data_IF_665937103724
#
_entry.id   IF_665937103724
#
_cell.length_a   1.000
_cell.length_b   1.000
_cell.length_c   1.000
_cell.angle_alpha   90.00
_cell.angle_beta   90.00
_cell.angle_gamma   90.00
#
_symmetry.space_group_name_H-M   'P 1'
#
loop_
_entity.id
_entity.type
_entity.pdbx_description
1 polymer ?
#
# COMPACT_ATOMS: atom_id res chain seq x y z
N UNK A 1 -3.37 -15.57 -15.96
CA UNK A 1 -4.09 -14.60 -16.02
C UNK A 1 -3.60 -13.22 -16.19
N UNK A 2 -3.60 -12.87 -16.86
CA UNK A 2 -2.79 -11.06 -17.26
C UNK A 2 -2.56 -10.68 -16.21
N UNK A 3 -1.40 -10.07 -16.23
CA UNK A 3 -0.88 -9.25 -15.03
C UNK A 3 -1.50 -7.74 -15.12
N UNK A 4 -2.34 -8.28 -14.19
CA UNK A 4 -4.02 -6.56 -14.02
C UNK A 4 -3.22 -5.43 -13.86
N UNK A 5 -2.18 -5.37 -12.83
CA UNK A 5 -1.23 -3.60 -12.88
C UNK A 5 -0.38 -4.57 -12.24
N UNK A 6 0.89 -3.05 -12.11
CA UNK A 6 2.45 -3.49 -12.13
C UNK A 6 2.81 -2.70 -10.35
N UNK A 7 1.75 -1.75 -9.98
CA UNK A 7 2.11 -1.32 -8.45
C UNK A 7 0.84 -1.40 -8.09
N UNK A 8 0.73 -1.34 -6.79
CA UNK A 8 -0.35 -1.20 -5.85
C UNK A 8 -0.18 0.33 -5.30
N UNK A 9 -1.16 1.54 -4.62
CA UNK A 9 -1.12 2.53 -4.22
C UNK A 9 -2.36 2.19 -3.16
N UNK A 10 -1.67 2.60 -1.77
CA UNK A 10 -2.61 2.61 -0.49
C UNK A 10 -2.29 3.50 -0.13
N UNK A 11 -3.31 4.51 0.37
CA UNK A 11 -3.46 5.46 1.15
C UNK A 11 -3.62 5.72 2.82
N UNK A 12 -3.09 6.12 3.31
CA UNK A 12 -2.96 5.84 4.82
C UNK A 12 -3.59 6.73 5.83
N UNK A 13 -3.78 6.80 6.81
CA UNK A 13 -4.58 7.73 8.04
C UNK A 13 -4.10 6.91 9.19
N UNK A 14 -3.56 7.94 10.43
CA UNK A 14 -3.72 7.38 11.74
C UNK A 14 -4.60 6.77 11.93
N UNK A 15 -5.07 5.71 12.29
CA UNK A 15 -6.16 4.36 13.25
C UNK A 15 -6.79 5.61 14.25
N UNK A 16 -7.89 5.57 14.27
CA UNK A 16 -8.77 6.22 15.49
C UNK A 16 -9.39 5.28 16.56
N UNK A 17 -10.16 5.81 17.50
CA UNK A 17 -10.63 5.24 18.64
C UNK A 17 -11.21 3.79 18.50
N UNK A 18 -12.21 3.87 17.32
CA UNK A 18 -13.26 2.82 16.34
C UNK A 18 -12.05 1.69 15.53
N UNK A 19 -11.08 1.63 15.19
CA UNK A 19 -10.39 0.99 14.84
C UNK A 19 -9.56 0.16 15.34
N UNK A 20 -9.96 -1.51 15.22
CA UNK A 20 -9.80 -2.46 16.27
C UNK A 20 -8.21 -2.88 15.90
N UNK A 21 -7.72 -3.06 14.19
CA UNK A 21 -6.46 -3.75 14.20
C UNK A 21 -6.28 -2.48 13.13
N UNK A 22 -4.68 -2.39 13.01
CA UNK A 22 -4.00 -1.53 12.42
C UNK A 22 -3.92 -2.11 10.51
N UNK A 23 -3.95 -1.57 9.51
CA UNK A 23 -3.89 -2.31 8.26
C UNK A 23 -1.97 -1.58 8.00
N UNK A 24 -1.19 -0.90 8.61
CA UNK A 24 0.00 -0.94 8.49
C UNK A 24 0.84 -0.05 9.79
N UNK A 25 1.77 -0.43 10.10
CA UNK A 25 2.40 0.54 11.19
C UNK A 25 3.59 1.19 10.63
N UNK A 26 3.68 2.27 10.06
CA UNK A 26 4.84 3.37 9.91
C UNK A 26 5.50 4.03 11.20
N UNK A 27 6.79 4.19 11.29
CA UNK A 27 7.17 4.72 12.26
C UNK A 27 6.58 5.09 14.30
N UNK A 28 6.57 3.52 14.34
CA UNK A 28 5.87 2.51 15.27
C UNK A 28 4.01 3.28 15.68
N UNK A 29 3.72 4.12 14.77
CA UNK A 29 2.17 4.71 14.80
C UNK A 29 1.60 3.90 13.88
N UNK A 30 0.20 3.28 14.09
CA UNK A 30 -0.62 2.50 13.65
C UNK A 30 -1.79 3.30 12.52
N UNK A 31 -1.64 2.53 11.35
CA UNK A 31 -2.02 3.29 10.19
C UNK A 31 -3.49 2.31 9.59
N UNK A 32 -4.68 2.91 9.32
CA UNK A 32 -5.84 2.45 8.59
C UNK A 32 -5.60 3.09 6.88
N UNK A 33 -6.09 1.99 5.84
CA UNK A 33 -6.09 2.20 4.63
C UNK A 33 -7.39 3.11 4.47
N UNK A 34 -7.36 4.46 3.69
CA UNK A 34 -8.47 4.68 3.28
C UNK A 34 -8.78 4.10 1.89
N UNK A 35 -8.13 4.27 0.25
CA UNK A 35 -7.88 3.77 -0.69
C UNK A 35 -7.06 2.89 -0.75
N UNK A 36 -7.01 1.92 -1.71
CA UNK A 36 -6.60 1.20 -2.33
C UNK A 36 -6.83 0.86 -4.02
N UNK A 37 -6.08 1.54 -5.14
CA UNK A 37 -5.55 1.19 -5.90
C UNK A 37 -4.61 0.30 -6.69
N UNK A 38 -4.81 -0.21 -7.76
CA UNK A 38 -3.72 -0.91 -9.05
C UNK A 38 -3.86 0.22 -9.86
N UNK A 39 -2.30 0.39 -10.05
CA UNK A 39 -1.78 1.00 -11.58
C UNK A 39 -0.86 0.25 -12.08
N UNK A 40 -1.27 0.53 -13.99
CA UNK A 40 0.17 0.07 -14.59
C UNK A 40 0.82 1.73 -15.32
N UNK A 41 1.97 1.64 -14.66
CA UNK A 41 2.99 2.61 -15.44
C UNK A 41 4.33 2.53 -15.06
N UNK A 42 4.83 3.84 -15.37
CA UNK A 42 6.30 3.90 -15.39
C UNK A 42 6.57 4.41 -13.94
N UNK A 43 7.16 5.10 -13.43
CA UNK A 43 7.73 5.11 -11.99
C UNK A 43 7.51 7.00 -11.98
N UNK A 44 7.55 7.50 -12.75
CA UNK A 44 6.75 8.75 -13.27
C UNK A 44 4.95 9.12 -12.82
N UNK A 45 4.06 7.89 -13.94
CA UNK A 45 3.52 8.07 -13.59
C UNK A 45 2.50 7.35 -12.43
N UNK A 46 3.63 6.58 -11.97
CA UNK A 46 3.10 5.88 -10.19
C UNK A 46 3.71 7.12 -9.20
N UNK A 47 4.28 8.41 -9.49
CA UNK A 47 4.57 9.44 -8.57
C UNK A 47 3.23 10.43 -8.82
N UNK A 48 3.00 10.70 -10.07
CA UNK A 48 1.63 11.40 -10.20
C UNK A 48 0.61 10.42 -9.76
N UNK A 49 0.20 9.67 -9.51
CA UNK A 49 -1.15 9.12 -8.93
C UNK A 49 -0.74 9.10 -7.17
N UNK A 50 0.46 9.26 -7.02
CA UNK A 50 0.52 9.63 -5.60
C UNK A 50 0.25 10.74 -5.01
N UNK A 51 0.45 11.64 -5.97
CA UNK A 51 0.65 13.17 -5.60
C UNK A 51 -1.52 13.29 -5.54
N UNK A 52 -1.86 12.89 -6.60
CA UNK A 52 -3.35 12.74 -6.57
C UNK A 52 -4.23 12.30 -5.24
N UNK A 53 -3.68 10.90 -4.91
CA UNK A 53 -3.97 10.36 -4.01
C UNK A 53 -4.14 11.50 -2.56
N UNK A 54 -3.05 11.73 -2.35
CA UNK A 54 -2.54 12.33 -1.30
C UNK A 54 -3.37 14.07 -1.52
N UNK A 55 -3.74 14.43 -2.29
CA UNK A 55 -4.51 15.52 -2.78
C UNK A 55 -6.34 15.72 -2.23
N UNK A 56 -6.61 14.31 -2.00
CA UNK A 56 -7.87 13.94 -1.50
C UNK A 56 -8.27 14.19 -0.32
N UNK A 57 -7.00 14.78 0.52
CA UNK A 57 -7.45 15.90 1.54
C UNK A 57 -7.24 14.82 3.10
N UNK A 58 -7.00 13.50 3.02
CA UNK A 58 -7.62 12.68 4.45
C UNK A 58 -5.90 12.29 4.50
N UNK A 59 -5.48 11.29 3.52
CA UNK A 59 -4.40 10.65 3.79
C UNK A 59 -2.98 11.60 4.43
N UNK A 60 -2.33 10.80 5.40
CA UNK A 60 -0.92 11.08 5.71
C UNK A 60 0.20 10.74 4.95
N UNK A 61 0.26 9.80 3.97
CA UNK A 61 0.92 9.26 2.89
C UNK A 61 0.00 8.23 2.08
N UNK A 62 1.02 7.55 0.90
CA UNK A 62 0.49 6.36 0.38
C UNK A 62 1.93 5.28 0.52
N UNK A 63 0.94 4.38 0.60
CA UNK A 63 2.37 2.68 0.43
C UNK A 63 2.25 2.81 -1.09
N UNK A 64 3.34 2.62 -1.93
CA UNK A 64 3.86 2.04 -2.76
C UNK A 64 4.10 0.71 -2.81
N UNK A 65 3.70 -0.58 -4.10
CA UNK A 65 4.27 -1.74 -3.26
C UNK A 65 4.00 -2.51 -4.99
N UNK A 66 5.17 -2.73 -5.77
CA UNK A 66 5.29 -3.41 -7.07
C UNK A 66 4.41 -4.78 -6.68
N UNK A 67 3.97 -5.12 -7.55
CA UNK A 67 3.15 -6.65 -7.27
C UNK A 67 4.07 -7.71 -7.72
N UNK A 68 5.13 -7.73 -8.17
CA UNK A 68 6.41 -9.06 -8.20
C UNK A 68 6.85 -8.48 -7.19
N UNK A 69 7.23 -8.03 -5.95
CA UNK A 69 8.15 -7.58 -4.56
C UNK A 69 6.35 -8.07 -3.70
N UNK A 70 5.53 -7.81 -4.11
CA UNK A 70 4.41 -8.31 -3.21
C UNK A 70 4.36 -10.08 -3.26
N UNK A 71 3.62 -10.04 -4.33
CA UNK A 71 4.56 -12.01 -4.45
C UNK A 71 5.82 -12.59 -4.11
N UNK A 72 6.93 -12.00 -4.25
CA UNK A 72 8.29 -12.27 -3.30
C UNK A 72 7.59 -12.57 -2.26
N UNK A 73 6.94 -11.06 -1.23
CA UNK A 73 6.83 -11.45 0.49
C UNK A 73 6.12 -12.24 0.75
N UNK A 74 4.94 -12.33 -0.50
CA UNK A 74 3.92 -13.46 0.14
C UNK A 74 4.24 -15.51 -0.34
N UNK A 75 5.00 -15.25 -1.04
CA UNK A 75 5.84 -16.44 -1.29
C UNK A 75 6.90 -17.09 0.05
N UNK A 76 7.79 -15.92 0.71
CA UNK A 76 8.29 -15.97 2.10
C UNK A 76 7.04 -16.27 2.99
N UNK A 77 6.05 -15.70 2.75
CA UNK A 77 5.22 -16.35 4.09
C UNK A 77 4.62 -17.41 4.09
N UNK A 78 4.15 -17.76 2.72
CA UNK A 78 3.66 -19.23 2.69
C UNK A 78 4.59 -19.69 2.33
N UNK A 79 5.70 -19.81 1.94
CA UNK A 79 7.15 -20.98 2.04
C UNK A 79 7.22 -21.18 3.86
N UNK A 80 6.82 -20.25 4.75
CA UNK A 80 6.18 -20.48 6.76
C UNK A 80 8.86 -20.34 6.21
N UNK A 81 9.22 -19.17 5.89
CA UNK A 81 10.40 -18.53 6.81
C UNK A 81 10.01 -18.65 8.16
N UNK A 82 10.90 -20.20 8.86
CA UNK A 82 11.10 -19.92 10.35
C UNK A 82 12.00 -18.90 10.26
N UNK A 83 12.50 -17.94 11.47
CA UNK A 83 13.18 -16.64 11.80
C UNK A 83 14.52 -17.29 11.65
#
# INVERSE_FOLDING_TARGET
MKDVYTYVLASFSPTDQADIEADLIVNDEPMKFLQVTGIDGDIAGVIEARKQLLNDGNAKDVLILHLGSLATLNDAILKGIAA
#
